data_IF_737209823607
#
_entry.id   IF_737209823607
#
_cell.length_a   1.000
_cell.length_b   1.000
_cell.length_c   1.000
_cell.angle_alpha   90.00
_cell.angle_beta   90.00
_cell.angle_gamma   90.00
#
_symmetry.space_group_name_H-M   'P 1'
#
loop_
_entity.id
_entity.type
_entity.pdbx_description
1 polymer ?
#
# COMPACT_ATOMS: atom_id res chain seq x y z
N UNK A 1 2.21 -14.26 -4.63
CA UNK A 1 2.00 -12.60 -4.76
C UNK A 1 0.34 -12.33 -5.37
N UNK A 2 -0.51 -13.66 -5.17
CA UNK A 2 -1.82 -13.40 -5.38
C UNK A 2 -2.69 -13.45 -4.25
N UNK A 3 -1.87 -13.37 -2.78
CA UNK A 3 -3.43 -12.78 -1.94
C UNK A 3 -3.69 -12.04 -1.99
N UNK A 4 -5.12 -11.61 -1.93
CA UNK A 4 -6.04 -10.77 -1.83
C UNK A 4 -5.16 -9.72 -0.55
N UNK A 5 -5.85 -8.18 -1.36
CA UNK A 5 -5.30 -7.29 -0.43
C UNK A 5 -6.38 -6.35 -0.46
N UNK A 6 -5.93 -5.37 0.09
CA UNK A 6 -7.06 -3.51 0.04
C UNK A 6 -5.77 -2.84 0.25
N UNK A 7 -6.32 -1.92 -0.48
CA UNK A 7 -5.54 -0.21 -0.53
C UNK A 7 -6.27 0.68 0.15
N UNK A 8 -5.98 0.87 1.60
CA UNK A 8 -7.33 1.77 1.83
C UNK A 8 -6.97 3.46 2.30
N UNK A 9 -7.19 4.22 2.69
CA UNK A 9 -6.84 5.49 2.59
C UNK A 9 -7.83 6.34 3.69
N UNK A 10 -7.13 6.98 4.46
CA UNK A 10 -7.79 8.37 5.55
C UNK A 10 -7.96 8.98 4.98
N UNK A 11 -8.90 9.78 5.59
CA UNK A 11 -9.50 10.73 5.07
C UNK A 11 -10.53 11.99 6.33
N UNK A 12 -9.74 13.43 5.96
CA UNK A 12 -10.56 13.97 6.88
C UNK A 12 -11.92 13.74 7.08
N UNK A 13 -12.71 14.28 8.09
CA UNK A 13 -14.09 13.68 8.04
C UNK A 13 -14.54 14.55 9.25
N UNK A 14 -15.32 15.57 9.06
CA UNK A 14 -15.91 16.35 10.44
C UNK A 14 -16.57 15.98 11.22
N UNK A 15 -17.63 15.12 10.63
CA UNK A 15 -18.67 13.94 10.95
C UNK A 15 -18.36 13.27 11.41
N UNK A 16 -17.10 12.50 11.15
CA UNK A 16 -16.59 11.12 12.09
C UNK A 16 -16.47 11.51 13.50
N UNK A 17 -16.41 10.44 14.71
CA UNK A 17 -16.60 10.93 16.17
C UNK A 17 -14.75 11.28 15.96
N UNK A 18 -13.84 10.31 15.47
CA UNK A 18 -12.63 11.04 15.32
C UNK A 18 -11.84 11.75 14.52
N UNK A 19 -12.39 12.25 13.97
CA UNK A 19 -12.30 13.34 12.45
C UNK A 19 -11.90 13.28 11.41
N UNK A 20 -11.97 11.73 11.42
CA UNK A 20 -11.22 10.95 10.23
C UNK A 20 -11.91 9.65 9.66
N UNK A 21 -11.72 9.36 8.32
CA UNK A 21 -12.44 8.68 8.44
C UNK A 21 -11.68 7.27 7.23
N UNK A 22 -12.36 5.94 7.29
CA UNK A 22 -11.11 4.96 6.41
C UNK A 22 -11.67 4.24 5.36
N UNK A 23 -11.16 4.56 3.96
CA UNK A 23 -12.38 4.02 2.78
C UNK A 23 -11.25 3.12 2.12
N UNK A 24 -11.86 2.09 1.73
CA UNK A 24 -11.45 1.11 0.88
C UNK A 24 -11.37 2.11 -0.54
N UNK A 25 -9.82 1.65 -1.20
CA UNK A 25 -9.85 2.62 -2.33
C UNK A 25 -10.20 1.45 -3.52
N UNK A 26 -8.93 0.67 -3.10
CA UNK A 26 -9.19 -0.69 -4.43
C UNK A 26 -9.14 -1.92 -3.76
N UNK A 27 -9.24 -3.02 -4.48
CA UNK A 27 -9.40 -4.29 -4.02
C UNK A 27 -8.58 -5.17 -4.47
N UNK A 28 -8.03 -6.15 -4.63
CA UNK A 28 -6.95 -7.04 -5.59
C UNK A 28 -6.17 -7.37 -5.34
N UNK A 29 -5.01 -8.34 -5.70
CA UNK A 29 -4.06 -8.97 -5.21
C UNK A 29 -2.86 -7.86 -5.02
N UNK A 30 -1.94 -8.20 -4.01
CA UNK A 30 -1.22 -7.88 -3.27
C UNK A 30 0.04 -7.15 -3.94
N UNK A 31 0.17 -7.36 -5.63
CA UNK A 31 1.25 -6.84 -6.58
C UNK A 31 0.29 -5.71 -6.92
N UNK A 32 -0.84 -5.66 -7.13
CA UNK A 32 -2.01 -4.52 -7.83
C UNK A 32 -2.07 -3.30 -6.28
N UNK A 33 -1.80 -3.91 -5.21
CA UNK A 33 -2.25 -3.00 -4.41
C UNK A 33 -0.84 -2.09 -3.89
N UNK A 34 -0.11 -2.71 -4.22
CA UNK A 34 1.55 -1.80 -3.86
C UNK A 34 1.55 -1.02 -5.25
N UNK A 35 1.45 -1.50 -6.51
CA UNK A 35 1.95 -0.26 -7.46
C UNK A 35 0.67 0.72 -7.14
N UNK A 36 -0.44 0.20 -6.86
CA UNK A 36 -1.49 1.49 -6.80
C UNK A 36 -0.88 2.26 -5.69
N UNK A 37 -0.34 1.83 -4.21
CA UNK A 37 -0.19 2.67 -3.25
C UNK A 37 1.07 3.46 -4.05
N UNK A 38 2.18 3.39 -4.67
CA UNK A 38 3.07 3.89 -5.43
C UNK A 38 3.25 4.79 -6.37
N UNK A 39 1.91 4.42 -7.00
CA UNK A 39 1.44 5.53 -7.83
C UNK A 39 0.97 6.99 -7.10
N UNK A 40 0.40 6.67 -6.13
CA UNK A 40 -0.46 7.61 -5.50
C UNK A 40 0.60 8.98 -5.42
N UNK A 41 -0.20 10.31 -5.41
CA UNK A 41 0.92 11.23 -5.13
C UNK A 41 1.75 11.05 -3.60
N UNK A 42 3.20 11.47 -3.62
CA UNK A 42 3.13 11.29 -2.03
C UNK A 42 2.95 12.34 -1.50
N UNK A 43 2.74 13.29 -1.29
CA UNK A 43 1.38 13.88 0.00
C UNK A 43 0.97 13.13 0.31
N UNK A 44 -0.19 12.88 -0.47
CA UNK A 44 -1.14 11.45 0.39
C UNK A 44 -0.67 10.07 0.52
N UNK A 45 0.69 9.66 0.50
CA UNK A 45 0.91 8.19 0.92
C UNK A 45 0.91 8.15 2.27
N UNK A 46 1.04 8.83 2.96
CA UNK A 46 0.83 9.07 4.46
C UNK A 46 -0.65 8.45 4.71
N UNK A 47 -1.31 8.61 4.03
CA UNK A 47 -3.01 8.58 4.71
C UNK A 47 -3.23 7.36 4.03
N UNK A 48 -2.03 6.41 3.68
CA UNK A 48 -3.05 4.88 2.81
C UNK A 48 -1.65 3.96 3.09
N UNK A 49 -2.20 2.97 3.01
CA UNK A 49 -1.64 1.54 3.68
C UNK A 49 -2.49 0.44 2.82
N UNK A 50 -1.83 -0.59 2.86
CA UNK A 50 -2.64 -1.85 2.35
C UNK A 50 -2.70 -2.94 3.31
N UNK A 51 -3.92 -3.14 3.33
CA UNK A 51 -4.34 -4.62 4.42
C UNK A 51 -4.31 -5.62 3.77
N UNK A 52 -3.73 -6.99 4.03
CA UNK A 52 -3.28 -8.05 3.10
C UNK A 52 -3.78 -9.04 4.72
N UNK A 53 -3.78 -10.11 4.40
CA UNK A 53 -3.95 -11.52 5.21
C UNK A 53 -2.98 -11.62 6.34
N UNK A 54 -1.42 -11.14 5.93
CA UNK A 54 -0.69 -11.83 6.49
C UNK A 54 0.14 -9.88 7.49
N UNK A 55 -0.73 -8.78 7.31
CA UNK A 55 -0.63 -7.76 7.71
C UNK A 55 -0.83 -6.74 7.13
N UNK A 56 -0.23 -5.31 7.82
CA UNK A 56 -0.40 -4.04 7.08
C UNK A 56 0.99 -3.46 6.71
N UNK A 57 0.46 -2.93 5.52
CA UNK A 57 1.81 -2.30 4.32
C UNK A 57 1.51 -0.62 4.44
N UNK A 58 2.65 0.07 4.77
CA UNK A 58 2.24 1.67 4.58
C UNK A 58 3.37 1.42 3.22
N UNK A 59 3.38 3.21 3.06
CA UNK A 59 3.72 3.28 1.84
C UNK A 59 5.06 3.42 1.67
N UNK A 60 6.06 3.08 2.39
CA UNK A 60 7.22 3.05 2.74
C UNK A 60 7.64 1.08 2.64
N UNK A 61 6.86 0.52 3.14
CA UNK A 61 7.06 -0.68 2.92
C UNK A 61 6.57 -1.24 1.55
N UNK A 62 5.78 -0.84 0.40
CA UNK A 62 5.08 -1.39 -0.22
C UNK A 62 6.60 -0.15 -1.20
N UNK A 63 6.73 0.91 -0.87
CA UNK A 63 8.03 1.17 -2.25
C UNK A 63 9.52 0.36 -1.84
N UNK A 64 9.59 0.05 -0.87
CA UNK A 64 10.56 -1.46 -0.38
C UNK A 64 10.58 -2.61 -1.43
N UNK A 65 8.82 -2.68 -1.42
CA UNK A 65 8.65 -4.21 -1.83
C UNK A 65 8.87 -4.25 -3.24
N UNK A 66 8.01 -2.92 -3.97
CA UNK A 66 8.13 -2.66 -5.46
C UNK A 66 9.57 -2.81 -5.83
N UNK A 67 10.36 -2.17 -5.22
CA UNK A 67 11.98 -2.01 -5.60
C UNK A 67 12.72 -3.18 -5.69
N UNK A 68 12.42 -4.01 -4.70
CA UNK A 68 12.91 -5.77 -4.43
C UNK A 68 12.25 -6.17 -6.02
N UNK A 69 11.33 -6.37 -6.28
CA UNK A 69 10.33 -6.77 -7.38
C UNK A 69 11.12 -6.13 -8.39
N UNK A 70 11.44 -4.95 -8.74
CA UNK A 70 11.83 -4.16 -10.39
C UNK A 70 13.24 -4.62 -10.73
N UNK A 71 13.70 -4.60 -8.98
CA UNK A 71 15.66 -4.52 -9.64
C UNK A 71 15.76 -6.05 -9.25
N UNK A 72 14.81 -7.19 -9.13
CA UNK A 72 15.07 -8.39 -9.59
C UNK A 72 16.28 -8.69 -8.05
N UNK A 73 16.00 -8.19 -7.46
CA UNK A 73 17.19 -7.67 -6.45
C UNK A 73 17.51 -8.96 -5.97
N UNK A 74 17.67 -9.42 -5.41
CA UNK A 74 17.87 -10.28 -5.37
C UNK A 74 18.14 -11.06 -5.31
N UNK A 75 18.06 -10.86 -5.17
CA UNK A 75 18.35 -11.54 -5.64
C UNK A 75 18.76 -12.16 -5.41
N UNK A 76 19.08 -11.96 -4.64
CA UNK A 76 20.14 -12.65 -5.62
C UNK A 76 20.50 -12.23 -5.91
N UNK A 77 21.61 -11.77 -6.08
CA UNK A 77 21.62 -11.70 -7.23
C UNK A 77 22.86 -10.97 -7.13
N UNK A 78 22.83 -11.13 -6.92
CA UNK A 78 23.62 -10.06 -6.37
C UNK A 78 24.42 -10.45 -7.10
N UNK A 79 24.50 -10.44 -7.04
CA UNK A 79 25.63 -10.18 -7.83
C UNK A 79 25.96 -10.56 -7.08
#
# INVERSE_FOLDING_TARGET
MHAPAELRRRIADAVAPAGVRVITVARGSLVLMVHGLCAVAPVQQNDCWIEAAGGTLDAEDATALLDHWTTGAPMGRSV
#
